data_IF_443303488061
#
_entry.id   IF_443303488061
#
_cell.length_a   1.000
_cell.length_b   1.000
_cell.length_c   1.000
_cell.angle_alpha   90.00
_cell.angle_beta   90.00
_cell.angle_gamma   90.00
#
_symmetry.space_group_name_H-M   'P 1'
#
loop_
_entity.id
_entity.type
_entity.pdbx_description
1 polymer ?
#
# COMPACT_ATOMS: atom_id res chain seq x y z
N UNK A 1 60.12 -26.28 -32.44
CA UNK A 1 60.11 -26.59 -31.00
C UNK A 1 60.40 -25.47 -30.22
N UNK A 2 59.44 -24.95 -29.91
CA UNK A 2 59.54 -23.66 -28.25
C UNK A 2 58.40 -23.35 -28.48
N UNK A 3 57.38 -23.98 -27.66
CA UNK A 3 56.45 -24.10 -26.54
C UNK A 3 56.38 -22.46 -25.76
N UNK A 4 55.26 -21.78 -26.29
CA UNK A 4 55.39 -20.41 -25.68
C UNK A 4 53.96 -20.38 -25.10
N UNK A 5 53.67 -21.00 -23.55
CA UNK A 5 52.54 -20.85 -22.92
C UNK A 5 51.88 -19.13 -23.37
N UNK A 6 50.57 -19.03 -23.03
CA UNK A 6 50.52 -17.77 -22.97
C UNK A 6 50.11 -17.32 -21.44
N UNK A 7 50.39 -16.17 -21.16
CA UNK A 7 50.09 -15.47 -19.51
C UNK A 7 49.13 -15.71 -19.50
N UNK A 8 48.93 -15.75 -17.87
CA UNK A 8 47.30 -15.71 -17.29
C UNK A 8 47.44 -14.24 -16.83
N UNK A 9 46.58 -13.70 -16.42
CA UNK A 9 45.91 -12.37 -16.39
C UNK A 9 44.57 -12.69 -15.56
N UNK A 10 44.57 -12.57 -14.30
CA UNK A 10 44.12 -12.35 -13.34
C UNK A 10 42.44 -11.17 -13.37
N UNK A 11 41.38 -10.99 -13.13
CA UNK A 11 40.48 -10.40 -12.85
C UNK A 11 39.16 -10.70 -12.92
N UNK A 12 38.32 -11.74 -12.17
CA UNK A 12 37.11 -11.48 -11.50
C UNK A 12 37.07 -10.70 -10.20
N UNK A 13 36.38 -9.90 -10.88
CA UNK A 13 35.79 -8.76 -9.71
C UNK A 13 34.50 -9.59 -9.01
N UNK A 14 35.07 -9.82 -7.94
CA UNK A 14 34.22 -10.23 -6.91
C UNK A 14 32.45 -10.15 -6.96
N UNK A 15 31.47 -10.28 -7.23
CA UNK A 15 30.49 -9.58 -7.11
C UNK A 15 30.16 -9.54 -5.51
N UNK A 16 30.08 -8.33 -5.30
CA UNK A 16 29.77 -7.49 -3.71
C UNK A 16 28.50 -8.36 -3.69
N UNK A 17 28.58 -9.31 -3.27
CA UNK A 17 27.07 -10.13 -2.27
C UNK A 17 27.15 -9.19 -0.49
N UNK A 18 25.60 -8.49 -0.84
CA UNK A 18 25.30 -7.56 -0.25
C UNK A 18 25.76 -8.33 0.70
N UNK A 19 25.78 -8.22 1.92
CA UNK A 19 25.50 -8.54 3.28
C UNK A 19 24.56 -9.09 3.89
N UNK A 20 24.66 -10.63 3.86
CA UNK A 20 23.58 -11.36 4.59
C UNK A 20 23.38 -10.63 6.07
N UNK A 21 22.14 -9.50 6.35
CA UNK A 21 21.98 -9.52 7.59
C UNK A 21 22.14 -10.36 8.56
N UNK A 22 23.05 -10.32 9.98
CA UNK A 22 23.09 -10.99 10.93
C UNK A 22 21.85 -11.39 11.27
N UNK A 23 21.30 -12.57 12.06
CA UNK A 23 20.15 -12.92 12.95
C UNK A 23 20.33 -12.37 14.29
N UNK A 24 19.19 -11.22 14.28
CA UNK A 24 18.63 -10.41 15.22
C UNK A 24 18.91 -10.84 16.67
N UNK A 25 20.44 -10.71 17.26
CA UNK A 25 20.31 -11.03 18.30
C UNK A 25 20.07 -10.32 19.59
N UNK A 26 19.38 -9.16 19.12
CA UNK A 26 18.66 -8.04 19.94
C UNK A 26 17.35 -8.49 20.63
N UNK A 27 16.82 -9.32 19.30
CA UNK A 27 15.34 -9.94 19.64
C UNK A 27 14.97 -11.10 20.71
N UNK A 28 16.09 -11.81 20.74
CA UNK A 28 16.68 -13.04 21.30
C UNK A 28 16.67 -12.80 22.94
N UNK A 29 17.49 -11.43 23.01
CA UNK A 29 17.96 -10.83 24.26
C UNK A 29 16.63 -10.24 24.94
N UNK A 30 15.50 -9.95 24.34
CA UNK A 30 14.72 -9.10 24.75
C UNK A 30 14.72 -7.47 24.67
N UNK A 31 16.22 -7.66 23.71
CA UNK A 31 16.01 -5.77 23.55
C UNK A 31 14.92 -4.91 22.78
N UNK A 32 15.40 -3.61 22.34
CA UNK A 32 14.60 -2.65 21.31
C UNK A 32 15.59 -2.82 20.51
N UNK A 33 15.29 -2.58 19.29
CA UNK A 33 16.17 -1.83 18.39
C UNK A 33 16.34 -0.84 17.75
N UNK A 34 17.19 0.03 17.22
CA UNK A 34 17.64 1.31 17.26
C UNK A 34 15.91 2.08 16.65
N UNK A 35 15.63 1.29 15.78
CA UNK A 35 14.46 2.24 15.42
C UNK A 35 13.56 2.17 16.13
N UNK A 36 13.11 1.50 17.08
CA UNK A 36 12.35 1.24 18.43
C UNK A 36 12.10 2.18 19.61
N UNK A 37 13.69 2.91 19.74
CA UNK A 37 14.39 4.00 20.75
C UNK A 37 13.24 4.69 20.94
N UNK A 38 13.30 5.46 19.56
CA UNK A 38 12.26 6.79 19.50
C UNK A 38 10.67 6.57 19.82
N UNK A 39 10.34 5.46 19.57
CA UNK A 39 8.84 5.24 20.36
C UNK A 39 8.95 4.97 21.50
N UNK A 40 9.72 4.36 22.39
CA UNK A 40 9.71 4.31 23.74
C UNK A 40 10.23 5.54 24.30
N UNK A 41 10.96 5.95 23.83
CA UNK A 41 10.98 7.21 24.40
C UNK A 41 10.23 8.29 24.58
N UNK A 42 9.43 8.58 23.62
CA UNK A 42 8.18 9.21 23.16
C UNK A 42 6.41 8.93 23.88
N UNK A 43 6.86 7.48 24.46
CA UNK A 43 5.87 6.96 24.53
C UNK A 43 4.97 7.49 25.74
N UNK A 44 5.36 8.05 26.88
CA UNK A 44 5.02 8.86 28.13
C UNK A 44 4.23 10.21 27.57
N UNK A 45 4.87 11.06 26.73
CA UNK A 45 3.92 12.12 25.84
C UNK A 45 3.58 11.32 25.27
N UNK A 46 3.54 10.56 24.52
CA UNK A 46 2.10 9.89 23.65
C UNK A 46 0.86 10.27 24.12
N UNK A 47 1.17 9.40 25.57
CA UNK A 47 0.23 8.74 25.93
C UNK A 47 -0.64 10.34 26.82
N UNK A 48 0.19 10.87 27.55
CA UNK A 48 -0.69 12.68 27.83
C UNK A 48 -1.05 13.12 26.59
N UNK A 49 -1.01 12.95 25.15
CA UNK A 49 -1.64 13.38 24.19
C UNK A 49 -3.09 12.28 23.91
N UNK A 50 -2.73 11.81 24.79
CA UNK A 50 -4.53 10.22 24.46
C UNK A 50 -3.89 9.26 23.37
N UNK A 51 -2.62 8.66 22.81
CA UNK A 51 -2.47 7.93 22.55
C UNK A 51 -1.11 6.94 23.08
N UNK A 52 -1.87 5.50 23.42
CA UNK A 52 -1.30 4.55 24.29
C UNK A 52 -1.03 3.40 23.11
N UNK A 53 0.61 3.79 23.07
CA UNK A 53 1.60 2.59 22.45
C UNK A 53 1.35 1.01 22.92
N UNK A 54 1.54 0.15 22.34
CA UNK A 54 1.77 -1.30 22.60
C UNK A 54 2.85 -0.92 23.77
N UNK A 55 2.76 -2.66 24.85
CA UNK A 55 3.67 -2.49 25.63
C UNK A 55 4.86 -2.48 25.53
N UNK A 56 5.53 -3.06 24.30
CA UNK A 56 6.76 -3.57 23.92
C UNK A 56 7.50 -1.89 23.80
N UNK A 57 6.76 -0.94 23.64
CA UNK A 57 7.72 0.34 23.66
C UNK A 57 7.46 1.21 25.08
N UNK A 58 6.20 0.85 26.38
CA UNK A 58 6.50 1.25 27.75
C UNK A 58 7.97 0.99 28.37
N UNK A 59 8.86 2.12 29.03
CA UNK A 59 10.11 2.11 28.91
C UNK A 59 10.69 1.24 30.43
N UNK A 60 9.65 0.45 30.76
CA UNK A 60 9.03 -0.36 32.30
C UNK A 60 9.21 -1.48 31.72
N UNK A 61 8.94 -1.91 30.20
CA UNK A 61 8.75 -2.92 29.46
C UNK A 61 10.21 -4.03 29.42
N UNK A 62 9.44 -5.13 30.10
CA UNK A 62 10.65 -6.91 29.63
C UNK A 62 9.80 -7.87 28.82
N UNK A 63 10.53 -8.40 28.37
CA UNK A 63 10.09 -9.00 27.05
C UNK A 63 9.86 -10.39 27.48
N UNK A 64 7.98 -10.53 27.31
CA UNK A 64 6.90 -11.42 28.11
C UNK A 64 8.08 -13.34 27.76
N UNK A 65 8.40 -13.16 27.00
CA UNK A 65 9.48 -14.55 26.67
C UNK A 65 10.54 -15.28 27.72
N UNK A 66 11.36 -13.95 28.26
CA UNK A 66 12.12 -13.99 29.52
C UNK A 66 11.81 -14.50 30.61
N UNK A 67 10.70 -14.32 30.90
CA UNK A 67 9.92 -15.03 32.06
C UNK A 67 9.83 -16.54 31.48
N UNK A 68 9.87 -17.25 30.59
CA UNK A 68 9.35 -18.42 30.30
C UNK A 68 9.98 -19.21 29.20
N UNK A 69 10.82 -19.93 29.67
CA UNK A 69 12.23 -20.62 28.55
C UNK A 69 12.01 -21.30 27.87
N UNK A 70 10.20 -22.19 27.37
CA UNK A 70 9.69 -22.90 26.78
C UNK A 70 9.17 -21.50 25.59
N UNK A 71 8.98 -20.03 25.41
CA UNK A 71 8.24 -19.37 24.76
C UNK A 71 9.28 -18.66 23.77
N UNK A 72 8.95 -18.87 22.97
CA UNK A 72 9.54 -18.74 21.40
C UNK A 72 9.05 -16.99 21.38
N UNK A 73 9.98 -15.88 21.36
CA UNK A 73 9.48 -14.65 21.01
C UNK A 73 9.02 -14.15 19.38
N UNK A 74 8.56 -15.45 19.06
CA UNK A 74 7.84 -15.63 17.78
C UNK A 74 6.20 -15.84 18.36
N UNK A 75 5.80 -16.19 18.92
CA UNK A 75 4.86 -16.35 20.06
C UNK A 75 4.19 -15.28 20.54
N UNK A 76 4.93 -14.06 20.84
CA UNK A 76 4.44 -13.11 21.96
C UNK A 76 4.11 -11.89 20.70
N UNK A 77 3.10 -11.26 21.16
CA UNK A 77 2.84 -10.26 20.91
C UNK A 77 3.56 -9.01 20.57
N UNK A 78 4.39 -9.29 22.12
CA UNK A 78 5.50 -7.66 22.31
C UNK A 78 6.69 -8.41 21.35
N UNK A 79 7.25 -9.63 20.94
CA UNK A 79 8.12 -9.76 19.71
C UNK A 79 7.81 -9.52 18.63
N UNK A 80 6.59 -9.05 18.09
CA UNK A 80 6.23 -8.62 16.67
C UNK A 80 6.69 -7.11 17.46
N UNK A 81 8.14 -7.18 16.51
CA UNK A 81 8.92 -5.34 16.36
C UNK A 81 8.46 -5.06 14.85
N UNK A 82 7.73 -3.79 14.30
CA UNK A 82 7.60 -3.18 13.78
C UNK A 82 8.72 -3.37 12.76
N UNK A 83 9.38 -4.55 12.60
CA UNK A 83 11.24 -4.48 12.12
C UNK A 83 11.25 -3.90 10.73
N UNK A 84 10.15 -4.07 9.76
CA UNK A 84 10.42 -2.97 8.79
C UNK A 84 9.88 -1.56 7.94
N UNK A 85 9.26 -1.23 9.25
CA UNK A 85 8.71 0.40 9.45
C UNK A 85 8.93 1.05 10.62
N UNK A 86 10.58 1.71 10.91
CA UNK A 86 11.09 1.90 11.88
C UNK A 86 9.99 3.45 12.42
N UNK A 87 9.49 3.82 11.20
CA UNK A 87 8.71 5.46 11.34
C UNK A 87 7.21 4.88 11.41
N UNK A 88 6.51 4.15 11.61
CA UNK A 88 5.32 3.48 11.70
C UNK A 88 4.60 2.64 12.76
N UNK A 89 4.30 3.46 13.83
CA UNK A 89 3.62 2.24 14.77
C UNK A 89 2.28 2.74 15.04
N UNK A 90 1.43 1.36 15.53
CA UNK A 90 0.26 1.48 15.46
C UNK A 90 -0.09 1.81 17.27
N UNK A 91 -1.29 2.86 17.45
CA UNK A 91 -1.88 3.06 18.38
C UNK A 91 -3.42 3.07 19.15
N UNK A 92 -3.66 3.10 20.23
CA UNK A 92 -5.03 3.26 20.63
C UNK A 92 -5.14 4.48 20.57
N UNK A 93 -5.99 5.14 20.74
CA UNK A 93 -6.55 6.38 21.01
C UNK A 93 -7.08 6.38 22.38
N UNK A 94 -7.56 7.60 23.20
CA UNK A 94 -8.08 7.15 24.19
C UNK A 94 -9.78 7.06 23.82
N UNK A 95 -10.24 7.36 22.67
CA UNK A 95 -11.73 7.16 22.43
C UNK A 95 -11.85 5.52 21.89
N UNK A 96 -10.73 4.51 21.90
CA UNK A 96 -10.37 3.25 22.14
C UNK A 96 -10.76 3.09 20.31
N UNK A 97 -10.21 3.96 19.36
CA UNK A 97 -10.13 3.49 17.91
C UNK A 97 -8.19 3.57 17.72
N UNK A 98 -7.83 2.03 17.15
CA UNK A 98 -6.94 2.28 16.50
C UNK A 98 -6.26 3.12 14.95
N UNK A 99 -5.00 3.64 15.43
CA UNK A 99 -4.50 4.37 14.55
C UNK A 99 -2.84 3.82 14.31
N UNK A 100 -2.99 4.32 13.17
CA UNK A 100 -0.93 4.25 13.01
C UNK A 100 -0.27 5.92 12.97
N UNK A 101 0.69 5.53 13.24
CA UNK A 101 1.53 6.96 13.45
C UNK A 101 2.74 6.61 12.94
N UNK A 102 3.06 7.98 11.86
CA UNK A 102 4.27 8.48 11.49
C UNK A 102 5.32 8.98 11.73
N UNK A 103 6.08 8.80 12.30
CA UNK A 103 7.09 9.75 12.36
C UNK A 103 7.52 10.01 11.10
N UNK A 104 7.58 11.58 10.80
CA UNK A 104 8.40 12.02 9.91
C UNK A 104 9.50 13.32 10.20
N UNK A 105 10.33 13.13 9.21
CA UNK A 105 11.82 14.47 9.39
C UNK A 105 10.87 15.56 8.21
N UNK A 106 10.95 16.63 8.58
CA UNK A 106 10.43 17.87 7.61
C UNK A 106 11.46 17.94 6.59
N UNK A 107 12.36 18.33 7.38
CA UNK A 107 13.38 18.52 6.28
C UNK A 107 13.57 18.12 5.25
N UNK A 108 13.15 16.61 5.25
CA UNK A 108 13.12 15.63 3.91
C UNK A 108 11.63 15.43 3.38
N UNK A 109 10.68 15.51 4.11
CA UNK A 109 9.26 15.48 3.27
C UNK A 109 8.62 16.75 3.95
N UNK A 110 8.84 18.27 3.26
CA UNK A 110 8.16 19.37 3.57
C UNK A 110 6.79 19.25 3.40
N UNK A 111 6.53 18.67 2.39
CA UNK A 111 5.10 19.25 1.78
C UNK A 111 3.97 17.44 2.39
N UNK A 112 4.22 16.56 2.70
CA UNK A 112 3.47 15.59 3.40
C UNK A 112 2.38 16.04 3.94
N UNK A 113 2.94 16.76 5.33
CA UNK A 113 2.40 16.99 6.48
C UNK A 113 0.92 18.21 5.85
N UNK A 114 1.17 19.10 4.68
CA UNK A 114 0.45 20.36 4.53
C UNK A 114 -0.19 19.47 2.90
N UNK A 115 0.11 18.47 2.60
CA UNK A 115 -1.00 18.05 1.31
C UNK A 115 -1.29 17.24 2.09
N UNK A 116 -1.37 16.09 3.18
CA UNK A 116 -2.39 15.34 3.99
C UNK A 116 -3.49 15.85 4.64
N UNK A 117 -2.93 17.51 5.09
CA UNK A 117 -3.98 18.28 5.73
C UNK A 117 -5.13 19.40 5.25
N UNK A 118 -4.41 19.47 3.23
CA UNK A 118 -5.00 19.78 2.25
C UNK A 118 -6.42 18.68 2.23
N UNK A 119 -6.21 17.51 1.89
CA UNK A 119 -7.14 16.55 1.40
C UNK A 119 -7.86 16.13 3.01
N UNK A 120 -7.62 16.44 4.24
CA UNK A 120 -8.46 15.94 5.34
C UNK A 120 -8.99 17.31 5.97
N UNK A 121 -9.19 18.10 5.22
CA UNK A 121 -9.83 19.68 5.33
C UNK A 121 -11.09 19.91 4.45
N UNK A 122 -11.98 20.84 4.97
CA UNK A 122 -13.13 20.60 4.33
C UNK A 122 -13.30 21.94 2.59
N UNK A 123 -13.71 21.57 1.98
CA UNK A 123 -14.45 20.83 1.42
C UNK A 123 -13.90 19.41 0.34
N UNK A 124 -12.93 19.09 0.93
CA UNK A 124 -12.01 18.59 0.10
C UNK A 124 -12.22 16.87 1.11
N UNK A 125 -11.86 17.22 2.16
CA UNK A 125 -12.15 15.63 3.43
C UNK A 125 -13.20 15.22 2.94
N UNK A 126 -14.89 15.55 3.14
CA UNK A 126 -15.95 15.36 2.99
C UNK A 126 -16.76 14.86 1.21
N UNK A 127 -15.63 15.31 0.37
CA UNK A 127 -15.87 14.71 -1.15
C UNK A 127 -15.71 13.54 -1.30
N UNK A 128 -16.78 12.53 -2.29
CA UNK A 128 -16.98 11.65 -2.21
C UNK A 128 -15.66 10.74 -3.37
N UNK A 129 -14.78 11.56 -3.80
CA UNK A 129 -13.72 11.13 -4.72
C UNK A 129 -12.68 11.26 -4.19
N UNK A 130 -12.33 11.79 -3.16
CA UNK A 130 -11.35 11.83 -2.27
C UNK A 130 -10.85 10.54 -1.47
N UNK A 131 -10.33 9.48 -2.29
CA UNK A 131 -9.47 8.59 -1.44
C UNK A 131 -8.37 8.81 -0.98
N UNK A 132 -7.90 10.22 -0.51
CA UNK A 132 -6.50 10.23 0.42
C UNK A 132 -6.67 9.83 1.69
N UNK A 133 -5.29 9.10 2.35
CA UNK A 133 -5.73 8.90 3.94
C UNK A 133 -5.81 9.97 4.70
N UNK A 134 -6.71 10.30 5.63
CA UNK A 134 -6.91 11.47 5.92
C UNK A 134 -6.03 11.39 7.70
N UNK A 135 -5.60 12.57 7.50
CA UNK A 135 -4.82 13.42 8.53
C UNK A 135 -5.96 13.52 9.71
N UNK A 136 -5.69 12.76 11.46
CA UNK A 136 -6.51 12.67 12.07
C UNK A 136 -5.98 13.95 13.11
N UNK A 137 -4.72 13.87 13.37
CA UNK A 137 -3.91 14.82 13.65
C UNK A 137 -2.15 14.65 13.52
N UNK A 138 -1.77 15.73 13.57
CA UNK A 138 -0.05 16.34 13.22
C UNK A 138 0.35 16.74 14.52
N UNK A 139 1.47 16.01 15.49
CA UNK A 139 1.53 15.95 16.37
C UNK A 139 3.32 16.36 16.32
N UNK A 140 3.64 17.46 17.16
CA UNK A 140 4.86 17.88 17.00
C UNK A 140 5.40 17.90 18.58
N UNK A 141 6.99 16.97 17.76
CA UNK A 141 7.55 16.14 18.60
C UNK A 141 8.17 17.38 19.50
N UNK A 142 8.49 17.02 21.35
CA UNK A 142 8.84 17.81 22.08
C UNK A 142 10.70 17.99 21.62
N UNK A 143 11.24 19.37 21.47
CA UNK A 143 12.41 18.99 21.70
C UNK A 143 13.02 19.26 20.67
N UNK A 144 12.43 18.88 19.20
CA UNK A 144 12.47 18.43 18.07
C UNK A 144 12.07 19.41 16.85
N UNK A 145 12.37 20.66 16.43
CA UNK A 145 11.87 20.97 15.32
C UNK A 145 11.75 20.10 13.95
N UNK A 146 12.15 19.36 13.62
CA UNK A 146 12.76 18.86 12.25
C UNK A 146 11.60 17.50 12.15
N UNK A 147 11.50 17.06 13.77
CA UNK A 147 10.49 15.52 13.89
C UNK A 147 8.90 16.10 14.23
N UNK A 148 7.80 15.22 13.24
CA UNK A 148 6.48 15.41 13.84
C UNK A 148 6.08 13.91 13.58
N UNK A 149 4.91 13.69 13.83
CA UNK A 149 4.24 12.57 13.92
C UNK A 149 3.12 12.91 13.56
N UNK A 150 2.47 12.12 12.42
CA UNK A 150 1.25 12.27 11.75
C UNK A 150 0.35 10.91 12.22
N UNK A 151 -0.32 11.43 12.84
CA UNK A 151 -2.02 10.17 13.32
C UNK A 151 -2.43 9.86 12.06
N UNK A 152 -2.96 9.05 11.85
CA UNK A 152 -3.82 8.19 10.43
C UNK A 152 -4.58 7.16 11.07
N UNK A 153 -5.60 6.38 9.89
CA UNK A 153 -6.38 5.75 10.26
C UNK A 153 -5.41 4.38 10.30
N UNK A 154 -5.65 3.15 11.67
CA UNK A 154 -5.29 1.91 10.67
C UNK A 154 -5.41 1.56 9.65
N UNK A 155 -4.87 1.43 8.56
CA UNK A 155 -4.99 0.54 7.71
C UNK A 155 -4.55 -0.69 6.88
N UNK A 156 -4.64 -1.33 6.09
CA UNK A 156 -4.17 -2.88 6.02
C UNK A 156 -3.97 -2.78 4.23
N UNK A 157 -2.80 -3.95 3.80
CA UNK A 157 -2.91 -4.26 2.28
C UNK A 157 -4.27 -4.75 2.37
N UNK A 158 -4.51 -3.91 0.42
CA UNK A 158 -5.46 -3.44 -0.23
C UNK A 158 -6.24 -5.53 -1.03
N UNK A 159 -5.15 -6.35 -0.42
CA UNK A 159 -5.46 -7.61 -0.88
C UNK A 159 -5.86 -8.31 0.47
N UNK A 160 -5.95 -7.87 1.50
CA UNK A 160 -6.04 -8.54 2.51
C UNK A 160 -7.66 -8.58 3.00
N UNK A 161 -8.42 -9.47 2.77
CA UNK A 161 -8.13 -10.66 2.70
C UNK A 161 -8.06 -10.75 0.83
N UNK A 162 -7.80 -11.49 -0.33
CA UNK A 162 -7.79 -11.46 -1.69
C UNK A 162 -9.23 -11.45 -2.21
N UNK A 163 -9.13 -11.01 -3.26
CA UNK A 163 -10.31 -10.61 -3.85
C UNK A 163 -10.73 -11.61 -4.56
N UNK A 164 -12.22 -11.69 -4.46
CA UNK A 164 -12.67 -13.20 -4.81
C UNK A 164 -13.44 -13.00 -6.14
N UNK A 165 -13.97 -11.93 -6.84
CA UNK A 165 -14.36 -11.25 -7.46
C UNK A 165 -14.30 -10.54 -8.43
N UNK A 166 -14.47 -10.80 -9.96
CA UNK A 166 -13.54 -9.25 -10.62
C UNK A 166 -14.73 -8.13 -10.21
N UNK A 167 -15.59 -8.20 -10.00
CA UNK A 167 -16.06 -7.08 -9.65
C UNK A 167 -16.03 -6.17 -8.58
N UNK A 168 -15.47 -7.00 -7.16
CA UNK A 168 -14.64 -6.29 -6.09
C UNK A 168 -13.10 -5.51 -7.24
N UNK A 169 -12.61 -6.19 -7.94
CA UNK A 169 -11.57 -5.67 -8.29
C UNK A 169 -11.74 -4.45 -9.26
N UNK A 170 -12.84 -4.60 -10.08
CA UNK A 170 -13.52 -3.47 -10.70
C UNK A 170 -13.67 -1.83 -9.37
N UNK A 171 -14.15 -2.09 -8.51
CA UNK A 171 -14.81 -1.51 -7.29
C UNK A 171 -13.39 -0.63 -6.77
N UNK A 172 -12.33 -1.80 -6.73
CA UNK A 172 -11.32 -1.08 -6.09
C UNK A 172 -10.06 -0.30 -7.23
N UNK A 173 -10.42 -0.58 -8.73
CA UNK A 173 -9.98 0.05 -9.97
C UNK A 173 -10.21 1.38 -9.82
N UNK A 174 -12.18 1.31 -9.65
CA UNK A 174 -12.54 2.96 -9.77
C UNK A 174 -12.16 3.70 -8.38
N UNK A 175 -12.40 3.22 -7.11
CA UNK A 175 -11.24 3.90 -6.29
C UNK A 175 -10.32 5.01 -6.69
N UNK A 176 -9.31 4.14 -6.37
CA UNK A 176 -8.18 4.43 -6.84
C UNK A 176 -8.12 5.61 -7.75
N UNK A 177 -8.97 5.03 -9.03
CA UNK A 177 -8.90 5.82 -10.63
C UNK A 177 -9.01 7.25 -10.16
N UNK A 178 -10.69 7.76 -9.37
CA UNK A 178 -11.14 8.44 -8.89
C UNK A 178 -10.55 9.48 -7.63
N UNK A 179 -9.52 8.25 -6.81
CA UNK A 179 -8.74 9.12 -6.07
C UNK A 179 -7.54 10.18 -6.59
N UNK A 180 -6.89 8.88 -7.47
CA UNK A 180 -5.74 10.21 -8.27
C UNK A 180 -6.31 10.80 -9.42
N UNK A 181 -7.57 10.83 -10.16
CA UNK A 181 -7.71 11.94 -10.57
C UNK A 181 -8.60 13.21 -9.67
N UNK A 182 -9.01 13.31 -8.37
CA UNK A 182 -8.95 14.08 -7.71
C UNK A 182 -8.51 14.49 -6.64
N UNK A 183 -7.04 14.11 -6.57
CA UNK A 183 -5.84 14.56 -6.62
C UNK A 183 -4.88 15.63 -7.94
N UNK A 184 -5.54 15.09 -8.84
CA UNK A 184 -4.79 15.83 -10.03
C UNK A 184 -5.92 17.45 -10.44
N UNK A 185 -7.10 17.09 -10.10
CA UNK A 185 -8.41 18.08 -10.16
C UNK A 185 -8.00 18.84 -9.35
N UNK A 186 -7.20 18.96 -7.66
CA UNK A 186 -6.78 19.65 -7.02
C UNK A 186 -4.76 20.24 -7.18
N UNK A 187 -4.64 19.69 -8.18
CA UNK A 187 -3.19 20.24 -8.60
C UNK A 187 -2.23 19.56 -7.96
N UNK A 188 -2.29 18.22 -7.40
CA UNK A 188 -1.41 17.66 -6.50
C UNK A 188 -1.33 16.31 -7.39
N UNK A 189 0.34 15.97 -7.82
CA UNK A 189 0.59 14.99 -8.09
C UNK A 189 1.27 13.87 -6.96
N UNK A 190 1.22 12.44 -6.83
CA UNK A 190 1.23 11.17 -5.65
C UNK A 190 2.41 11.88 -5.91
N UNK A 191 3.46 11.26 -7.42
CA UNK A 191 4.57 10.92 -7.30
C UNK A 191 5.29 9.55 -6.90
N UNK A 192 4.14 8.40 -6.23
CA UNK A 192 4.44 7.82 -5.87
C UNK A 192 3.53 6.35 -5.85
N UNK A 193 2.65 6.74 -6.87
CA UNK A 193 1.13 5.60 -6.83
C UNK A 193 2.12 4.42 -7.17
N UNK A 194 2.31 3.60 -6.14
CA UNK A 194 2.39 2.34 -6.53
C UNK A 194 1.64 1.67 -5.23
N UNK A 195 1.55 -0.24 -5.89
CA UNK A 195 0.65 -0.86 -5.24
C UNK A 195 0.72 -1.26 -3.92
N UNK A 196 1.69 -0.95 -3.23
CA UNK A 196 2.07 -0.86 -1.35
C UNK A 196 1.61 0.62 -0.76
N UNK A 197 1.52 1.45 -1.48
CA UNK A 197 0.93 2.92 -1.24
C UNK A 197 -0.42 3.08 -1.13
N UNK A 198 -1.50 1.91 -1.84
CA UNK A 198 -2.42 1.78 -1.53
C UNK A 198 -2.87 1.05 -0.38
N UNK A 199 -3.80 1.52 0.23
CA UNK A 199 -4.27 1.07 1.57
C UNK A 199 -5.98 0.53 2.19
N UNK A 200 -6.22 -0.36 2.85
CA UNK A 200 -7.94 -0.51 2.77
C UNK A 200 -7.98 -0.44 4.24
N UNK A 201 -9.64 0.14 4.35
CA UNK A 201 -10.53 -0.34 5.45
C UNK A 201 -10.67 -1.49 5.77
N UNK A 202 -10.05 -2.41 6.23
CA UNK A 202 -10.64 -4.09 5.95
C UNK A 202 -11.56 -4.09 7.48
N UNK A 203 -11.41 -3.80 8.54
CA UNK A 203 -12.06 -3.64 9.74
C UNK A 203 -13.44 -4.11 9.48
N UNK A 204 -14.68 -3.69 8.33
CA UNK A 204 -15.50 -4.17 8.12
C UNK A 204 -15.91 -5.66 7.84
N UNK A 205 -15.04 -6.22 7.60
CA UNK A 205 -14.99 -7.92 7.07
C UNK A 205 -14.61 -8.62 8.22
N UNK A 206 -14.16 -8.30 9.37
CA UNK A 206 -13.80 -9.84 10.35
C UNK A 206 -14.56 -9.23 11.57
N UNK A 207 -14.32 -10.07 12.84
CA UNK A 207 -15.39 -10.04 13.79
C UNK A 207 -14.70 -9.64 14.93
N UNK A 208 -13.23 -9.07 14.98
CA UNK A 208 -12.29 -8.25 15.33
C UNK A 208 -11.47 -7.47 14.66
N UNK A 209 -11.00 -6.30 15.07
CA UNK A 209 -9.63 -5.55 14.04
C UNK A 209 -8.62 -6.64 14.03
N UNK A 210 -8.23 -6.94 12.84
CA UNK A 210 -6.69 -7.77 12.80
C UNK A 210 -5.74 -7.28 13.15
N UNK A 211 -4.57 -8.00 13.95
CA UNK A 211 -3.03 -7.04 14.63
C UNK A 211 -2.16 -6.76 13.05
N UNK A 212 -1.85 -5.59 13.27
CA UNK A 212 -1.95 -5.44 11.75
C UNK A 212 -0.36 -5.65 11.05
N UNK A 213 0.73 -6.66 12.21
CA UNK A 213 1.49 -6.69 11.62
C UNK A 213 0.92 -9.07 11.81
N UNK A 214 0.50 -8.94 12.12
CA UNK A 214 -0.03 -10.42 12.42
C UNK A 214 -1.48 -10.69 12.09
N UNK A 215 -1.91 -10.50 10.75
CA UNK A 215 -3.06 -10.31 10.70
C UNK A 215 -4.29 -11.04 10.73
N UNK A 216 -3.40 -12.41 10.64
CA UNK A 216 -4.00 -13.77 11.25
C UNK A 216 -5.10 -14.03 12.67
N UNK A 217 -4.13 -12.78 13.32
CA UNK A 217 -4.77 -12.78 15.22
C UNK A 217 -5.58 -11.15 15.02
N UNK A 218 -6.51 -11.39 16.33
CA UNK A 218 -6.88 -10.22 16.93
C UNK A 218 -5.89 -9.10 17.52
N UNK A 219 -6.27 -7.83 17.07
CA UNK A 219 -5.54 -6.73 17.73
C UNK A 219 -4.77 -6.95 19.30
N UNK A 220 -5.70 -7.73 19.81
CA UNK A 220 -5.18 -7.65 21.52
C UNK A 220 -4.55 -9.36 21.56
N UNK A 221 -3.77 -9.78 20.50
CA UNK A 221 -3.03 -11.15 20.11
C UNK A 221 -4.24 -12.31 21.20
N UNK A 222 -5.14 -12.29 21.31
CA UNK A 222 -5.93 -13.25 21.87
C UNK A 222 -6.55 -14.08 21.35
N UNK A 223 -6.34 -14.11 20.16
CA UNK A 223 -7.16 -15.55 19.48
C UNK A 223 -7.07 -14.99 17.59
N UNK A 224 -7.20 -16.01 17.12
CA UNK A 224 -6.99 -15.95 15.24
C UNK A 224 -8.51 -14.87 15.41
N UNK A 225 -8.04 -14.41 14.40
CA UNK A 225 -9.30 -13.50 13.71
C UNK A 225 -9.94 -14.14 12.96
N UNK A 226 -11.45 -13.74 12.55
CA UNK A 226 -12.37 -14.45 11.46
C UNK A 226 -13.28 -13.50 11.08
N UNK A 227 -12.89 -13.71 9.70
CA UNK A 227 -13.52 -13.07 8.16
C UNK A 227 -15.14 -13.47 8.45
N UNK A 228 -15.96 -12.21 8.36
CA UNK A 228 -17.18 -12.46 8.68
C UNK A 228 -18.03 -12.23 7.23
N UNK A 229 -17.32 -11.58 6.38
CA UNK A 229 -18.01 -10.92 5.60
C UNK A 229 -16.96 -11.06 4.20
N UNK A 230 -17.57 -11.02 2.68
CA UNK A 230 -16.55 -10.60 1.91
C UNK A 230 -16.86 -8.87 1.17
N UNK A 231 -15.88 -8.62 0.14
CA UNK A 231 -16.11 -6.89 -0.12
C UNK A 231 -17.19 -6.86 -0.76
N UNK A 232 -18.12 -7.98 -1.67
CA UNK A 232 -19.16 -8.14 -2.56
C UNK A 232 -19.92 -7.65 -1.08
N UNK A 233 -20.44 -8.15 -0.41
CA UNK A 233 -21.58 -8.19 0.65
C UNK A 233 -21.19 -6.85 1.63
N UNK A 234 -19.76 -6.60 1.46
CA UNK A 234 -19.93 -5.69 2.73
C UNK A 234 -18.48 -4.41 1.94
N UNK A 235 -19.13 -3.41 1.07
CA UNK A 235 -17.73 -2.42 0.54
C UNK A 235 -16.71 -2.07 0.91
N UNK A 236 -16.06 -1.88 0.92
CA UNK A 236 -14.54 -1.43 1.86
C UNK A 236 -14.20 -0.14 1.13
N UNK A 237 -13.22 0.74 1.85
CA UNK A 237 -13.24 2.11 0.79
C UNK A 237 -11.40 1.82 0.83
N UNK A 238 -10.61 2.32 -0.16
CA UNK A 238 -8.88 1.77 -0.76
C UNK A 238 -9.29 3.22 -0.85
N UNK A 239 -7.45 3.34 0.35
CA UNK A 239 -7.00 5.03 0.20
C UNK A 239 -5.78 4.62 -0.62
N UNK A 240 -5.35 6.12 -0.73
CA UNK A 240 -4.09 6.57 -1.45
C UNK A 240 -3.49 7.29 -0.72
N UNK A 241 -1.84 6.10 -0.13
CA UNK A 241 -1.44 6.63 1.14
C UNK A 241 -0.01 7.10 0.78
N UNK A 242 0.84 7.92 1.81
CA UNK A 242 2.49 8.12 1.70
C UNK A 242 2.41 8.96 0.55
N UNK A 243 2.21 10.44 1.45
CA UNK A 243 2.35 11.72 0.51
C UNK A 243 3.74 11.89 0.50
N UNK A 244 4.94 11.42 1.08
CA UNK A 244 6.39 11.59 1.23
C UNK A 244 7.22 12.40 -0.02
N UNK A 245 6.64 12.18 -0.85
CA UNK A 245 7.30 12.88 -2.52
C UNK A 245 5.95 12.97 -3.45
N UNK A 246 4.84 13.53 -2.43
CA UNK A 246 3.58 14.33 -3.58
C UNK A 246 4.04 15.92 -3.47
N UNK A 247 3.04 16.49 -4.10
CA UNK A 247 3.88 18.47 -4.33
C UNK A 247 2.80 18.72 -5.18
N UNK A 248 2.35 19.49 -4.44
CA UNK A 248 1.42 20.65 -4.94
C UNK A 248 2.10 21.41 -6.06
N UNK A 249 1.43 21.74 -7.29
CA UNK A 249 1.38 22.24 -8.50
C UNK A 249 0.32 23.82 -9.00
N UNK A 250 1.14 25.01 -8.72
CA UNK A 250 0.30 25.74 -8.90
C UNK A 250 0.24 25.85 -10.64
N UNK A 251 -1.40 26.58 -11.06
CA UNK A 251 -1.95 26.17 -12.46
C UNK A 251 -0.52 27.10 -13.03
N UNK A 252 -0.54 28.37 -12.59
CA UNK A 252 0.42 29.71 -13.34
C UNK A 252 1.87 29.10 -13.41
N UNK A 253 2.25 28.12 -13.04
CA UNK A 253 3.72 27.63 -13.01
C UNK A 253 3.65 25.94 -14.09
N UNK A 254 2.46 26.35 -15.13
CA UNK A 254 3.16 25.13 -16.29
C UNK A 254 3.75 25.66 -17.53
N UNK A 255 4.39 24.65 -18.05
CA UNK A 255 4.70 23.03 -17.50
C UNK A 255 5.17 22.91 -16.32
N UNK A 256 4.82 22.32 -15.39
CA UNK A 256 5.39 21.46 -14.18
C UNK A 256 6.66 20.49 -14.72
N UNK A 257 7.99 21.01 -14.90
CA UNK A 257 8.71 20.24 -15.59
C UNK A 257 10.02 20.04 -14.39
N UNK A 258 9.99 18.50 -13.89
CA UNK A 258 11.13 18.28 -12.40
C UNK A 258 12.13 17.26 -13.31
N UNK A 259 13.00 17.20 -12.07
CA UNK A 259 13.97 16.38 -12.76
C UNK A 259 14.10 14.87 -12.31
N UNK A 260 13.96 13.98 -13.30
CA UNK A 260 13.15 12.64 -13.21
C UNK A 260 14.19 11.60 -11.75
N UNK A 261 13.77 10.69 -11.34
CA UNK A 261 14.10 9.36 -10.80
C UNK A 261 13.39 9.66 -9.01
N UNK A 262 12.20 9.84 -9.17
CA UNK A 262 11.13 9.86 -7.71
C UNK A 262 10.79 8.88 -7.87
N UNK A 263 9.92 8.13 -6.22
CA UNK A 263 9.24 7.24 -6.61
C UNK A 263 9.60 5.95 -6.50
N UNK A 264 9.13 4.88 -6.47
CA UNK A 264 9.05 3.54 -6.46
C UNK A 264 9.43 2.48 -7.64
N UNK A 265 8.39 3.24 -8.39
CA UNK A 265 8.26 2.63 -9.57
C UNK A 265 9.74 2.63 -10.56
N UNK A 266 10.57 2.33 -11.09
CA UNK A 266 12.08 2.36 -11.61
C UNK A 266 11.82 1.70 -13.07
N UNK A 267 10.48 1.35 -14.03
CA UNK A 267 9.78 1.54 -15.51
C UNK A 267 9.78 2.24 -16.11
N UNK A 268 9.32 3.30 -15.61
CA UNK A 268 8.84 5.14 -15.95
C UNK A 268 9.79 5.01 -16.86
N UNK A 269 9.60 5.48 -18.19
CA UNK A 269 10.64 5.39 -19.29
C UNK A 269 11.24 6.84 -19.17
N UNK A 270 10.89 7.89 -18.82
CA UNK A 270 11.53 9.10 -18.61
C UNK A 270 12.59 9.15 -17.33
N UNK A 271 12.74 7.89 -16.62
CA UNK A 271 13.48 7.88 -16.02
C UNK A 271 14.79 7.30 -16.10
N UNK A 272 14.25 6.27 -17.61
CA UNK A 272 15.70 5.80 -17.61
C UNK A 272 16.45 6.50 -19.08
N UNK A 273 16.13 7.57 -19.42
CA UNK A 273 16.69 8.40 -20.20
C UNK A 273 18.06 8.97 -19.23
N UNK A 274 19.71 9.07 -20.30
CA UNK A 274 20.44 9.23 -18.99
C UNK A 274 20.88 11.02 -19.08
N UNK A 275 19.91 11.56 -20.19
CA UNK A 275 19.94 13.10 -19.78
C UNK A 275 19.79 13.79 -19.04
N UNK A 276 18.96 13.18 -17.90
CA UNK A 276 18.50 14.00 -16.43
C UNK A 276 16.90 14.94 -17.43
N UNK A 277 16.53 14.83 -18.31
CA UNK A 277 15.36 15.57 -18.96
C UNK A 277 14.58 15.56 -18.12
N UNK A 278 14.22 16.93 -17.49
CA UNK A 278 12.75 16.74 -16.66
C UNK A 278 11.61 16.55 -17.60
N UNK A 279 10.61 16.26 -16.50
CA UNK A 279 9.41 15.93 -16.91
C UNK A 279 8.51 15.88 -16.15
N UNK A 280 6.67 15.93 -16.82
CA UNK A 280 5.45 16.53 -16.23
C UNK A 280 5.38 15.03 -15.02
N UNK A 281 5.02 15.74 -13.82
CA UNK A 281 4.84 14.60 -12.73
C UNK A 281 3.06 14.46 -13.19
N UNK A 282 2.46 14.25 -13.32
CA UNK A 282 0.93 14.13 -13.94
C UNK A 282 1.18 12.68 -14.90
N UNK A 283 1.60 13.16 -15.87
CA UNK A 283 1.56 11.66 -16.90
C UNK A 283 2.70 10.81 -16.34
N UNK A 284 3.26 10.81 -15.11
CA UNK A 284 4.17 9.91 -14.69
C UNK A 284 3.40 9.19 -14.02
N UNK A 285 2.25 9.52 -12.84
CA UNK A 285 1.26 9.25 -12.09
C UNK A 285 0.52 7.99 -12.77
N UNK A 286 0.05 8.45 -14.20
CA UNK A 286 -0.93 8.12 -14.96
C UNK A 286 -0.09 6.84 -15.05
N UNK A 287 1.33 6.83 -15.73
CA UNK A 287 2.06 5.82 -16.04
C UNK A 287 1.97 4.75 -14.72
N UNK A 288 2.40 5.15 -13.85
CA UNK A 288 2.55 4.47 -11.95
C UNK A 288 1.38 3.49 -11.99
N UNK A 289 0.06 4.50 -11.83
CA UNK A 289 -1.06 4.01 -11.93
C UNK A 289 -1.87 2.65 -13.24
N UNK A 290 -1.30 2.93 -13.69
CA UNK A 290 -1.08 1.88 -15.56
C UNK A 290 -0.30 0.94 -15.46
N UNK A 291 1.08 0.69 -14.85
CA UNK A 291 1.66 -0.23 -14.76
C UNK A 291 1.62 -0.97 -13.43
N UNK A 292 1.08 -0.27 -11.92
CA UNK A 292 0.31 -1.25 -11.25
C UNK A 292 -0.99 -1.81 -11.31
N UNK A 293 -1.60 -1.91 -12.39
CA UNK A 293 -2.83 -2.82 -12.85
C UNK A 293 -2.19 -3.47 -13.65
N UNK A 294 -1.24 -3.42 -14.69
CA UNK A 294 -0.28 -4.43 -15.37
C UNK A 294 0.05 -5.29 -15.03
N UNK A 295 1.04 -4.84 -13.96
CA UNK A 295 1.67 -6.37 -13.49
C UNK A 295 0.73 -6.60 -12.31
N UNK A 296 0.30 -6.42 -11.72
CA UNK A 296 -0.58 -6.87 -10.60
C UNK A 296 -1.95 -7.67 -11.07
N UNK A 297 -2.56 -7.35 -12.40
CA UNK A 297 -4.30 -8.17 -12.71
C UNK A 297 -3.49 -8.40 -13.95
N UNK A 298 -2.40 -8.01 -15.24
CA UNK A 298 -2.51 -8.77 -16.18
C UNK A 298 -1.39 -9.27 -16.60
N UNK A 299 -0.09 -8.74 -16.39
CA UNK A 299 0.78 -9.57 -16.94
C UNK A 299 1.32 -10.28 -15.77
N UNK A 300 1.64 -10.11 -14.67
CA UNK A 300 2.71 -10.62 -13.40
C UNK A 300 3.50 -9.73 -13.68
N UNK A 301 4.33 -9.78 -12.64
CA UNK A 301 5.91 -9.62 -11.87
C UNK A 301 6.77 -10.85 -12.02
N UNK A 302 8.00 -10.91 -12.44
CA UNK A 302 8.76 -11.79 -12.43
C UNK A 302 9.39 -12.15 -10.59
N UNK A 303 9.03 -13.19 -9.72
CA UNK A 303 9.20 -13.29 -8.60
C UNK A 303 8.40 -12.05 -7.66
N UNK A 304 7.19 -11.88 -8.17
CA UNK A 304 5.79 -10.78 -7.53
C UNK A 304 4.89 -11.36 -8.01
N UNK A 305 3.97 -10.34 -8.39
CA UNK A 305 2.36 -10.81 -8.43
C UNK A 305 2.44 -11.93 -9.40
N UNK A 306 1.14 -13.03 -9.50
CA UNK A 306 1.10 -13.52 -10.84
C UNK A 306 -0.36 -12.93 -11.66
N UNK A 307 -0.01 -13.19 -13.12
CA UNK A 307 -1.12 -12.50 -13.65
C UNK A 307 -2.60 -13.01 -13.20
N UNK A 308 -3.80 -12.03 -13.71
CA UNK A 308 -4.78 -12.65 -13.41
C UNK A 308 -6.02 -13.28 -14.42
N UNK A 309 -6.69 -14.21 -14.34
CA UNK A 309 -7.42 -14.21 -15.86
C UNK A 309 -8.85 -13.24 -15.94
N UNK A 310 -8.98 -13.26 -16.78
CA UNK A 310 -9.98 -12.09 -17.35
C UNK A 310 -10.06 -10.87 -17.42
N UNK A 311 -8.99 -10.09 -16.99
CA UNK A 311 -9.16 -8.78 -17.21
C UNK A 311 -8.60 -7.74 -18.76
N UNK A 312 -8.49 -8.41 -19.40
CA UNK A 312 -8.22 -8.41 -21.03
C UNK A 312 -9.03 -6.86 -21.21
N UNK A 313 -10.15 -6.84 -20.59
CA UNK A 313 -10.87 -5.75 -21.17
C UNK A 313 -10.31 -4.20 -20.62
N UNK A 314 -9.05 -4.62 -19.30
CA UNK A 314 -8.22 -3.16 -19.47
C UNK A 314 -7.46 -2.88 -20.24
N UNK A 315 -6.85 -3.82 -21.15
CA UNK A 315 -5.49 -3.76 -21.48
C UNK A 315 -5.22 -3.01 -22.55
N UNK A 316 -6.44 -2.21 -23.49
CA UNK A 316 -6.55 -1.24 -24.16
C UNK A 316 -6.18 0.30 -23.57
N UNK A 317 -7.09 0.50 -22.30
CA UNK A 317 -6.62 1.64 -21.41
C UNK A 317 -5.25 1.57 -20.83
N UNK A 318 -4.99 0.43 -20.75
CA UNK A 318 -3.58 0.17 -19.41
C UNK A 318 -2.70 0.58 -20.47
N UNK A 319 -2.42 0.08 -21.86
CA UNK A 319 -1.36 -0.09 -22.33
C UNK A 319 -1.35 1.51 -23.07
N UNK A 320 -2.26 2.59 -23.27
CA UNK A 320 -2.47 4.03 -23.24
C UNK A 320 -1.74 4.41 -21.91
N UNK A 321 -2.34 4.36 -20.99
CA UNK A 321 -1.41 4.46 -19.67
C UNK A 321 -0.75 4.80 -19.47
N UNK A 322 0.27 3.39 -20.39
CA UNK A 322 1.98 3.14 -19.65
C UNK A 322 2.50 3.28 -21.15
N UNK A 323 1.83 4.27 -22.01
CA UNK A 323 2.86 4.41 -23.06
C UNK A 323 4.28 4.99 -22.64
N UNK A 324 5.02 5.05 -24.00
CA UNK A 324 6.33 5.59 -23.81
C UNK A 324 6.59 6.60 -23.84
N UNK A 325 5.46 7.15 -24.71
CA UNK A 325 5.36 9.21 -24.65
C UNK A 325 4.52 9.87 -23.51
N UNK A 326 5.13 10.52 -22.96
CA UNK A 326 4.05 11.10 -21.74
C UNK A 326 2.81 11.65 -22.24
N UNK A 327 3.36 12.45 -23.28
CA UNK A 327 2.29 13.07 -24.57
C UNK A 327 0.83 12.10 -24.92
N UNK A 328 1.10 11.08 -25.06
CA UNK A 328 0.60 9.87 -25.75
C UNK A 328 -0.48 9.34 -24.81
N UNK A 329 -0.08 9.47 -23.27
CA UNK A 329 -0.65 9.14 -22.09
C UNK A 329 -2.01 10.11 -21.88
N UNK A 330 -3.06 9.22 -21.57
CA UNK A 330 -4.31 10.08 -21.36
C UNK A 330 -4.40 10.97 -20.22
N UNK A 331 -5.14 12.04 -19.70
CA UNK A 331 -5.09 12.62 -18.83
C UNK A 331 -6.04 11.48 -17.48
N UNK A 332 -6.09 12.00 -16.10
CA UNK A 332 -6.92 11.38 -15.43
C UNK A 332 -8.33 11.21 -15.33
N UNK A 333 -8.67 12.12 -16.28
CA UNK A 333 -9.98 12.14 -16.55
C UNK A 333 -10.54 11.59 -17.49
N UNK A 334 -10.08 11.42 -18.70
CA UNK A 334 -9.84 10.39 -19.58
C UNK A 334 -10.03 9.06 -19.08
N UNK A 335 -9.30 8.78 -18.39
CA UNK A 335 -8.75 7.54 -17.62
C UNK A 335 -10.45 7.18 -16.83
N UNK A 336 -10.84 8.24 -16.31
CA UNK A 336 -12.13 7.75 -15.60
C UNK A 336 -13.03 7.60 -16.48
N UNK A 337 -13.06 8.68 -17.58
CA UNK A 337 -14.43 8.06 -18.18
C UNK A 337 -14.63 6.97 -19.37
N UNK A 338 -12.89 6.76 -19.92
CA UNK A 338 -13.16 5.33 -20.39
C UNK A 338 -13.32 3.88 -19.72
N UNK A 339 -12.77 4.12 -18.42
CA UNK A 339 -13.09 3.39 -17.24
C UNK A 339 -14.56 2.76 -17.02
N UNK A 340 -15.15 4.17 -16.92
CA UNK A 340 -16.75 3.87 -16.60
C UNK A 340 -17.13 3.13 -18.09
N UNK A 341 -16.72 3.73 -19.40
CA UNK A 341 -17.33 2.90 -20.51
C UNK A 341 -16.95 1.44 -20.41
N UNK A 342 -15.96 1.02 -20.05
CA UNK A 342 -15.28 -0.58 -20.10
C UNK A 342 -16.37 -0.86 -18.84
N UNK A 343 -16.23 -0.61 -17.75
CA UNK A 343 -17.58 -1.10 -17.09
C UNK A 343 -18.73 -1.49 -17.57
N UNK A 344 -18.99 -0.53 -17.46
CA UNK A 344 -20.74 -0.38 -18.43
C UNK A 344 -21.20 -1.62 -19.34
N UNK A 345 -19.74 -1.75 -20.58
CA UNK A 345 -19.81 -2.84 -20.81
C UNK A 345 -19.71 -4.22 -20.47
N UNK A 346 -19.57 -4.51 -19.05
CA UNK A 346 -19.21 -6.00 -18.54
C UNK A 346 -20.45 -6.42 -18.21
N UNK A 347 -20.76 -7.45 -18.52
CA UNK A 347 -21.77 -8.88 -17.98
C UNK A 347 -21.40 -8.61 -16.93
N UNK A 348 -23.03 -9.32 -15.97
CA UNK A 348 -22.93 -9.50 -14.61
C UNK A 348 -22.46 -10.64 -14.65
N UNK A 349 -22.23 -11.51 -15.53
CA UNK A 349 -21.35 -12.82 -14.82
C UNK A 349 -20.18 -12.91 -15.45
N UNK A 350 -19.37 -11.60 -16.27
CA UNK A 350 -17.87 -11.12 -15.99
C UNK A 350 -17.93 -10.98 -14.51
N UNK A 351 -18.39 -10.25 -14.37
CA UNK A 351 -18.18 -9.18 -12.88
C UNK A 351 -18.73 -10.30 -11.68
N UNK A 352 -19.13 -11.40 -12.02
CA UNK A 352 -19.10 -12.13 -10.57
C UNK A 352 -18.38 -13.55 -10.99
N UNK A 353 -17.66 -13.38 -12.04
CA UNK A 353 -16.40 -14.42 -12.30
C UNK A 353 -15.47 -14.54 -10.64
N UNK A 354 -14.82 -15.50 -10.87
CA UNK A 354 -13.48 -15.64 -10.06
C UNK A 354 -12.17 -15.35 -10.46
N UNK A 355 -11.80 -14.47 -9.37
CA UNK A 355 -10.10 -13.86 -9.77
C UNK A 355 -9.27 -15.38 -9.28
N UNK A 356 -8.79 -15.84 -10.30
CA UNK A 356 -7.97 -16.84 -10.06
C UNK A 356 -6.37 -16.19 -11.35
N UNK A 357 -5.47 -16.92 -10.68
CA UNK A 357 -4.37 -16.52 -11.42
C UNK A 357 -3.91 -17.46 -12.96
N UNK A 358 -3.55 -17.01 -13.80
CA UNK A 358 -3.15 -17.88 -15.02
C UNK A 358 -2.83 -18.94 -14.96
N UNK A 359 -1.45 -19.35 -13.91
CA UNK A 359 -1.05 -20.75 -13.11
C UNK A 359 -2.08 -21.56 -12.72
N UNK A 360 -3.07 -21.14 -12.46
CA UNK A 360 -3.49 -21.75 -11.14
C UNK A 360 -4.30 -23.56 -11.88
N UNK A 361 -3.87 -24.51 -11.43
CA UNK A 361 -3.79 -26.00 -11.81
C UNK A 361 -5.20 -26.49 -12.25
N UNK A 362 -5.68 -26.94 -12.77
CA UNK A 362 -7.18 -27.12 -13.98
C UNK A 362 -8.21 -27.87 -13.03
N UNK A 363 -7.81 -28.90 -11.84
CA UNK A 363 -8.29 -29.45 -11.39
C UNK A 363 -8.59 -28.84 -10.12
N UNK A 364 -8.30 -28.09 -9.33
CA UNK A 364 -8.16 -27.41 -8.75
C UNK A 364 -8.80 -26.06 -8.89
N UNK A 365 -8.88 -25.19 -10.51
CA UNK A 365 -9.53 -24.17 -10.36
C UNK A 365 -11.15 -24.81 -10.67
N UNK A 366 -11.47 -26.20 -11.26
CA UNK A 366 -12.57 -26.26 -11.06
C UNK A 366 -13.32 -26.52 -10.05
N UNK A 367 -13.13 -27.49 -8.85
CA UNK A 367 -13.95 -26.83 -7.91
C UNK A 367 -13.98 -26.27 -7.56
N UNK A 368 -12.81 -25.00 -7.11
CA UNK A 368 -13.12 -24.05 -6.78
C UNK A 368 -13.77 -22.66 -7.30
N UNK A 369 -14.07 -23.10 -8.46
CA UNK A 369 -15.09 -22.53 -9.68
C UNK A 369 -16.54 -23.11 -9.22
N UNK A 370 -16.81 -24.21 -8.83
CA UNK A 370 -18.05 -24.59 -8.61
C UNK A 370 -18.60 -24.15 -6.84
N UNK A 371 -17.47 -24.23 -5.76
CA UNK A 371 -17.69 -23.56 -4.87
C UNK A 371 -18.27 -22.06 -5.17
N UNK A 372 -17.46 -21.17 -5.53
CA UNK A 372 -17.67 -19.90 -5.69
C UNK A 372 -18.53 -19.38 -6.63
N UNK A 373 -19.31 -20.37 -7.56
CA UNK A 373 -20.25 -20.23 -8.53
C UNK A 373 -22.13 -20.41 -7.35
N UNK A 374 -21.90 -21.63 -6.49
CA UNK A 374 -22.72 -21.58 -5.58
C UNK A 374 -23.04 -20.53 -4.99
N UNK A 375 -22.12 -20.13 -4.39
CA UNK A 375 -21.94 -18.28 -3.57
C UNK A 375 -22.47 -17.35 -4.55
N UNK A 376 -22.13 -17.11 -5.43
CA UNK A 376 -22.39 -15.90 -6.20
C UNK A 376 -23.71 -16.19 -6.68
N UNK A 377 -24.60 -17.39 -6.97
CA UNK A 377 -26.37 -17.65 -7.35
C UNK A 377 -26.69 -17.46 -6.07
N UNK A 378 -26.42 -17.65 -4.82
CA UNK A 378 -26.54 -17.24 -3.19
C UNK A 378 -26.73 -15.47 -3.35
N UNK A 379 -25.76 -15.01 -3.60
CA UNK A 379 -25.76 -13.48 -3.99
C UNK A 379 -26.64 -13.09 -4.48
N UNK A 380 -27.04 -13.18 -5.86
CA UNK A 380 -27.92 -12.88 -6.84
C UNK A 380 -28.96 -13.42 -6.82
N UNK A 381 -29.27 -14.49 -6.05
CA UNK A 381 -30.74 -14.54 -5.47
C UNK A 381 -31.10 -13.45 -4.27
N UNK A 382 -30.50 -13.03 -3.57
CA UNK A 382 -30.51 -11.74 -2.57
C UNK A 382 -30.07 -10.47 -3.36
N UNK A 383 -30.19 -10.52 -4.29
CA UNK A 383 -29.94 -9.41 -5.40
C UNK A 383 -28.66 -8.27 -4.81
N UNK A 384 -27.82 -9.27 -4.04
CA UNK A 384 -26.26 -8.37 -3.81
C UNK A 384 -25.86 -7.85 -5.44
N UNK A 385 -25.46 -6.47 -4.96
CA UNK A 385 -24.82 -5.74 -6.83
C UNK A 385 -23.45 -6.84 -6.56
N UNK A 386 -23.02 -6.79 -8.42
CA UNK A 386 -21.45 -7.57 -8.73
C UNK A 386 -20.71 -6.65 -8.50
N UNK A 387 -20.64 -5.09 -8.41
CA UNK A 387 -19.91 -4.23 -8.03
C UNK A 387 -20.25 -3.97 -6.48
N UNK A 388 -19.35 -3.71 -5.59
CA UNK A 388 -19.89 -3.80 -4.51
C UNK A 388 -20.06 -2.05 -4.55
N UNK A 389 -21.01 -1.52 -4.17
CA UNK A 389 -20.90 0.72 -4.14
C UNK A 389 -20.50 0.99 -2.25
N UNK A 390 -19.80 1.35 -2.67
CA UNK A 390 -19.26 2.31 -0.99
C UNK A 390 -19.84 3.47 -1.53
#
# INVERSE_FOLDING_TARGET
>A
MSDSQPPMSDSETPRRMRPRRKPDHAMKEGRLQQGELFWRDHQPWLEERGYTLRRRYHPDWVASWLSSPDKSWLSCEDGVASVNFNHVVDATRADGTHVALKRLNISVHPDEAAIGQLFSSEPLASHPRNHCIPMLEVLHVPDDDQTIILAMPLLYPNELPPFETIGEVVDFFRQIIEGLSFMHENHVAHRDCKYNNIMADITPLYDSPPHPWHTWRTYDYSRDVKQRSSRTRTPIKYYLADFGLSQLYKPEDAPHLELPGWGGDKTVPEFQTSDDTPCDPFPVDVYCLGNLIRENFLDGEEGGATAKKGFEFMRELVNDMVNNDPKLRPTMDQVESRFDDIVKGLSVWKLRSRVANVDEAPVRGLFRSAVHWFKQLRFMAKRTPAIPRT
#
